data_IF_396575378918
#
_entry.id   IF_396575378918
#
_cell.length_a   1.000
_cell.length_b   1.000
_cell.length_c   1.000
_cell.angle_alpha   90.00
_cell.angle_beta   90.00
_cell.angle_gamma   90.00
#
_symmetry.space_group_name_H-M   'P 1'
#
loop_
_entity.id
_entity.type
_entity.pdbx_description
1 polymer ?
#
# COMPACT_ATOMS: atom_id res chain seq x y z
N UNK A 1 -13.93 -5.26 -16.01
CA UNK A 1 -13.80 -4.85 -17.10
C UNK A 1 -15.56 -5.12 -17.17
N UNK A 2 -16.63 -5.95 -16.61
CA UNK A 2 -17.92 -5.69 -16.66
C UNK A 2 -18.61 -4.45 -15.77
N UNK A 3 -17.66 -3.88 -15.26
CA UNK A 3 -18.14 -2.65 -14.57
C UNK A 3 -18.09 -1.26 -15.84
N UNK A 4 -17.13 -1.66 -16.46
CA UNK A 4 -16.55 -0.75 -18.13
C UNK A 4 -17.67 -0.70 -19.02
N UNK A 5 -18.35 -1.97 -19.10
CA UNK A 5 -19.03 -2.56 -20.41
C UNK A 5 -20.44 -2.24 -20.17
N UNK A 6 -20.97 -2.06 -18.87
CA UNK A 6 -22.26 -1.67 -18.43
C UNK A 6 -22.39 -0.51 -18.73
N UNK A 7 -24.21 -0.77 -18.72
CA UNK A 7 -24.47 0.76 -19.43
C UNK A 7 -24.93 1.22 -18.05
N UNK A 8 -25.13 3.03 -18.69
CA UNK A 8 -25.59 4.09 -17.27
C UNK A 8 -26.65 3.08 -16.48
N UNK A 9 -27.41 3.13 -17.19
CA UNK A 9 -29.09 2.89 -15.94
C UNK A 9 -28.28 1.75 -15.07
N UNK A 10 -27.46 0.75 -15.56
CA UNK A 10 -27.01 -0.50 -14.59
C UNK A 10 -26.47 0.51 -13.37
N UNK A 11 -25.50 1.30 -14.01
CA UNK A 11 -24.49 2.13 -12.50
C UNK A 11 -25.81 2.88 -12.03
N UNK A 12 -26.72 3.34 -12.38
CA UNK A 12 -27.62 4.27 -11.41
C UNK A 12 -28.09 4.01 -9.88
N UNK A 13 -28.85 2.04 -10.59
CA UNK A 13 -29.10 1.06 -9.62
C UNK A 13 -28.32 0.96 -8.69
N UNK A 14 -27.18 0.54 -9.40
CA UNK A 14 -25.84 0.19 -7.96
C UNK A 14 -25.00 1.65 -7.35
N UNK A 15 -24.99 2.55 -7.60
CA UNK A 15 -24.13 3.50 -7.09
C UNK A 15 -24.30 4.88 -7.05
N UNK A 16 -26.23 4.74 -7.69
CA UNK A 16 -27.21 6.28 -8.07
C UNK A 16 -26.52 7.32 -8.79
N UNK A 17 -27.37 8.43 -9.16
CA UNK A 17 -27.49 9.29 -10.31
C UNK A 17 -25.91 10.13 -10.42
N UNK A 18 -25.61 10.52 -9.19
CA UNK A 18 -24.49 11.36 -9.54
C UNK A 18 -23.13 10.64 -10.08
N UNK A 19 -22.84 9.67 -9.15
CA UNK A 19 -21.80 9.14 -9.17
C UNK A 19 -21.71 7.86 -10.68
N UNK A 20 -22.77 7.68 -11.05
CA UNK A 20 -23.31 7.32 -12.59
C UNK A 20 -22.59 8.37 -13.90
N UNK A 21 -23.13 9.38 -13.59
CA UNK A 21 -22.88 10.56 -14.60
C UNK A 21 -21.46 10.71 -14.55
N UNK A 22 -20.95 10.48 -13.65
CA UNK A 22 -19.42 10.83 -13.07
C UNK A 22 -18.75 9.77 -13.83
N UNK A 23 -18.81 8.41 -13.91
CA UNK A 23 -18.36 7.70 -14.01
C UNK A 23 -18.64 7.38 -15.89
N UNK A 24 -20.14 8.03 -16.33
CA UNK A 24 -20.04 8.14 -17.65
C UNK A 24 -19.20 9.28 -18.04
N UNK A 25 -19.05 10.30 -17.30
CA UNK A 25 -17.85 11.51 -18.11
C UNK A 25 -17.00 11.11 -18.24
N UNK A 26 -16.01 10.22 -17.21
CA UNK A 26 -15.16 9.53 -17.42
C UNK A 26 -14.76 8.66 -18.26
N UNK A 27 -15.53 7.81 -18.35
CA UNK A 27 -15.91 6.14 -19.55
C UNK A 27 -15.98 7.13 -21.35
N UNK A 28 -16.04 8.43 -21.21
CA UNK A 28 -16.41 9.30 -22.39
C UNK A 28 -15.20 10.39 -22.48
N UNK A 29 -14.43 10.73 -21.66
CA UNK A 29 -13.67 12.00 -21.76
C UNK A 29 -12.03 10.55 -22.16
N UNK A 30 -11.92 9.46 -21.90
CA UNK A 30 -10.81 8.51 -22.18
C UNK A 30 -9.13 9.08 -21.25
N UNK A 31 -9.66 10.01 -20.22
CA UNK A 31 -8.28 10.13 -19.35
C UNK A 31 -8.12 9.09 -18.30
N UNK A 32 -8.95 8.21 -18.00
CA UNK A 32 -8.46 7.28 -17.32
C UNK A 32 -8.03 6.03 -18.02
N UNK A 33 -7.36 6.04 -19.40
CA UNK A 33 -6.72 5.09 -20.03
C UNK A 33 -5.10 5.82 -19.92
N UNK A 34 -5.28 7.31 -19.75
CA UNK A 34 -3.83 7.91 -20.23
C UNK A 34 -3.17 8.07 -18.25
N UNK A 35 -4.23 8.03 -17.30
CA UNK A 35 -3.90 7.89 -16.27
C UNK A 35 -3.46 6.37 -16.28
N UNK A 36 -4.16 5.57 -16.39
CA UNK A 36 -3.11 4.41 -16.21
C UNK A 36 -1.78 3.98 -17.12
N UNK A 37 -1.67 4.87 -18.36
CA UNK A 37 -0.36 4.51 -18.97
C UNK A 37 0.46 5.13 -17.84
N UNK A 38 0.57 6.21 -17.00
CA UNK A 38 0.90 6.83 -16.21
C UNK A 38 1.77 5.76 -14.94
N UNK A 39 0.72 4.97 -14.52
CA UNK A 39 1.01 4.45 -13.43
C UNK A 39 2.28 3.13 -13.87
N UNK A 40 2.14 2.56 -15.23
CA UNK A 40 2.91 2.18 -16.18
C UNK A 40 4.38 2.20 -15.92
N UNK A 41 4.43 3.71 -16.17
CA UNK A 41 5.57 4.41 -16.52
C UNK A 41 6.47 4.90 -14.65
N UNK A 42 5.24 4.72 -13.90
CA UNK A 42 6.08 5.07 -12.68
C UNK A 42 6.34 3.86 -12.09
N UNK A 43 6.26 2.57 -12.95
CA UNK A 43 6.33 1.66 -12.24
C UNK A 43 5.46 1.37 -10.78
N UNK A 44 4.15 1.63 -11.12
CA UNK A 44 2.99 1.29 -10.18
C UNK A 44 1.81 0.40 -10.59
N UNK A 45 1.96 -0.64 -10.02
CA UNK A 45 0.83 -1.55 -10.15
C UNK A 45 -0.42 -1.76 -9.52
N UNK A 46 -1.55 -2.10 -10.19
CA UNK A 46 -3.16 -2.50 -9.55
C UNK A 46 -3.21 -3.78 -9.57
N UNK A 47 -3.49 -4.46 -8.44
CA UNK A 47 -3.70 -5.75 -8.32
C UNK A 47 -5.24 -5.93 -7.51
N UNK A 48 -5.84 -6.77 -8.31
CA UNK A 48 -7.45 -6.52 -7.72
C UNK A 48 -7.30 -7.91 -6.57
N UNK A 49 -8.16 -8.07 -5.90
CA UNK A 49 -8.39 -9.30 -4.46
C UNK A 49 -8.65 -9.94 -5.44
N UNK A 50 -9.35 -10.60 -6.01
CA UNK A 50 -9.62 -12.23 -6.96
C UNK A 50 -8.03 -12.29 -7.87
N UNK A 51 -7.28 -11.22 -8.39
CA UNK A 51 -6.22 -12.04 -8.57
C UNK A 51 -4.66 -12.46 -8.27
N UNK A 52 -4.38 -13.58 -8.68
CA UNK A 52 -3.47 -14.38 -8.35
C UNK A 52 -1.98 -13.55 -7.79
N UNK A 53 -1.67 -14.00 -6.48
CA UNK A 53 -0.38 -12.93 -6.06
C UNK A 53 -1.55 -11.69 -5.16
N UNK A 54 -2.56 -11.66 -5.01
CA UNK A 54 -2.74 -10.81 -3.61
C UNK A 54 -2.42 -11.52 -2.39
N UNK A 55 -2.05 -10.54 -1.76
CA UNK A 55 -1.94 -11.08 0.12
C UNK A 55 -3.40 -11.10 0.69
N UNK A 56 -2.63 -12.81 0.73
CA UNK A 56 -3.86 -13.52 1.24
C UNK A 56 -3.76 -13.05 2.79
N UNK A 57 -3.04 -12.48 3.32
CA UNK A 57 -3.81 -12.26 4.83
C UNK A 57 -4.78 -10.42 4.58
N UNK A 58 -4.03 -10.14 3.90
CA UNK A 58 -4.82 -8.83 3.56
C UNK A 58 -6.62 -9.06 2.83
N UNK A 59 -6.66 -10.10 2.15
CA UNK A 59 -7.68 -10.87 2.00
C UNK A 59 -8.68 -11.19 2.97
N UNK A 60 -8.01 -11.58 3.89
CA UNK A 60 -8.93 -12.43 4.86
C UNK A 60 -9.45 -11.15 6.03
N UNK A 61 -8.67 -9.77 5.93
CA UNK A 61 -9.69 -8.79 7.46
C UNK A 61 -11.11 -8.44 7.15
N UNK A 62 -11.70 -8.07 7.63
CA UNK A 62 -13.26 -7.96 7.92
C UNK A 62 -13.77 -7.07 7.08
N UNK A 63 -12.62 -6.09 6.63
CA UNK A 63 -13.36 -5.39 5.16
C UNK A 63 -12.02 -5.35 4.34
N UNK A 64 -12.06 -6.07 3.31
CA UNK A 64 -10.74 -6.08 2.30
C UNK A 64 -10.95 -5.31 1.51
N UNK A 65 -9.89 -4.38 1.09
CA UNK A 65 -9.46 -3.74 -0.01
C UNK A 65 -10.08 -4.53 -1.51
N UNK A 66 -10.74 -3.94 -2.27
CA UNK A 66 -11.27 -4.63 -3.49
C UNK A 66 -9.79 -4.73 -4.81
N UNK A 67 -9.17 -3.33 -4.30
CA UNK A 67 -8.15 -4.04 -4.82
C UNK A 67 -6.60 -3.12 -4.40
N UNK A 68 -5.06 -3.12 -4.85
CA UNK A 68 -4.17 -2.60 -4.31
C UNK A 68 -3.21 -1.74 -5.31
N UNK A 69 -2.77 -0.60 -4.80
CA UNK A 69 -2.05 -0.18 -5.76
C UNK A 69 -0.61 -0.61 -5.11
N UNK A 70 0.07 -0.83 -5.40
CA UNK A 70 1.65 -0.52 -5.06
C UNK A 70 2.86 -0.97 -6.06
N UNK A 71 4.07 -0.92 -5.42
CA UNK A 71 5.21 -0.17 -5.92
C UNK A 71 6.27 -1.33 -5.35
N UNK A 72 7.23 -1.43 -6.53
CA UNK A 72 8.40 -2.34 -6.18
C UNK A 72 7.47 -4.25 -5.75
N UNK A 73 7.75 -4.90 -4.66
CA UNK A 73 7.56 -6.17 -4.41
C UNK A 73 6.22 -6.39 -3.43
N UNK A 74 5.18 -7.05 -3.47
CA UNK A 74 4.16 -7.30 -2.22
C UNK A 74 5.15 -8.50 -1.41
N UNK A 75 4.83 -8.80 -0.10
CA UNK A 75 5.26 -9.64 1.05
C UNK A 75 5.65 -11.13 0.05
N UNK A 76 6.55 -11.42 0.74
CA UNK A 76 6.37 -12.82 0.30
C UNK A 76 5.12 -13.68 1.56
N UNK A 77 4.09 -14.23 1.40
CA UNK A 77 3.37 -15.03 2.45
C UNK A 77 4.11 -16.18 2.55
N UNK A 78 5.18 -17.19 2.59
CA UNK A 78 6.08 -17.77 2.65
C UNK A 78 7.05 -17.15 4.14
N UNK A 79 7.24 -16.13 4.37
CA UNK A 79 8.45 -15.76 4.80
C UNK A 79 7.38 -15.23 5.98
N UNK A 80 7.84 -15.15 7.14
CA UNK A 80 7.51 -14.50 8.77
C UNK A 80 7.44 -12.81 8.24
N UNK A 81 6.17 -12.25 8.94
CA UNK A 81 6.08 -10.60 8.80
C UNK A 81 5.75 -10.76 9.92
N UNK A 82 5.99 -9.08 10.98
CA UNK A 82 5.74 -8.35 11.75
C UNK A 82 5.22 -7.26 11.26
N UNK A 83 3.88 -6.70 12.08
CA UNK A 83 3.76 -5.25 11.84
C UNK A 83 4.72 -4.48 12.87
N UNK A 84 5.45 -3.54 12.86
CA UNK A 84 5.42 -2.59 13.56
C UNK A 84 5.51 -1.05 13.80
N UNK A 85 4.42 -0.70 14.95
CA UNK A 85 3.58 0.50 14.70
C UNK A 85 3.97 0.93 16.10
N UNK A 86 3.85 2.74 15.77
CA UNK A 86 3.96 3.35 17.00
C UNK A 86 3.64 4.97 17.24
N UNK A 87 4.32 5.18 18.25
CA UNK A 87 4.15 6.72 18.10
C UNK A 87 5.05 7.52 17.32
N UNK A 88 4.06 8.64 16.29
CA UNK A 88 5.13 9.80 15.65
C UNK A 88 6.22 10.33 16.73
N UNK A 89 5.70 10.60 17.47
CA UNK A 89 6.66 11.63 17.86
C UNK A 89 6.93 10.67 19.63
N UNK A 90 8.25 10.12 19.12
CA UNK A 90 8.80 8.99 20.36
C UNK A 90 9.73 9.25 21.02
N UNK A 91 10.01 8.75 22.17
CA UNK A 91 10.71 8.76 23.41
C UNK A 91 11.93 8.61 23.06
N UNK A 92 13.37 8.84 23.25
CA UNK A 92 14.54 8.49 23.44
C UNK A 92 14.42 6.70 23.14
N UNK A 93 13.91 5.89 24.62
CA UNK A 93 13.56 4.70 24.97
C UNK A 93 12.88 4.59 23.60
N UNK A 94 12.07 4.55 23.23
CA UNK A 94 11.03 4.19 21.89
C UNK A 94 11.70 4.16 21.00
N UNK A 95 12.57 4.92 20.38
CA UNK A 95 13.50 5.04 19.43
C UNK A 95 14.61 4.18 19.52
N UNK A 96 15.45 3.63 20.49
CA UNK A 96 16.27 2.59 20.88
C UNK A 96 15.56 1.21 20.20
N UNK A 97 14.50 1.09 21.07
CA UNK A 97 13.38 0.11 21.05
C UNK A 97 13.55 -0.56 19.80
N UNK A 98 12.56 0.86 19.11
CA UNK A 98 12.47 1.04 17.33
C UNK A 98 13.73 0.33 16.69
N UNK A 99 15.15 0.65 16.74
CA UNK A 99 15.78 0.50 15.99
C UNK A 99 16.34 -1.05 16.11
N UNK A 100 16.51 -1.33 17.38
CA UNK A 100 17.18 -2.76 18.04
C UNK A 100 16.19 -3.48 17.50
N UNK A 101 14.72 -3.49 17.84
CA UNK A 101 13.51 -4.29 17.26
C UNK A 101 14.15 -4.43 15.42
N UNK A 102 13.70 -3.08 14.45
CA UNK A 102 13.83 -3.90 13.40
C UNK A 102 15.34 -3.87 13.25
N UNK A 103 16.12 -3.74 13.46
CA UNK A 103 17.53 -4.72 13.09
C UNK A 103 17.44 -5.96 13.43
N UNK A 104 17.26 -6.41 14.62
CA UNK A 104 16.79 -7.72 15.03
C UNK A 104 16.06 -8.50 14.10
N UNK A 105 14.87 -7.93 13.66
CA UNK A 105 14.08 -8.71 12.64
C UNK A 105 14.52 -8.86 11.53
N UNK A 106 15.26 -7.38 10.83
CA UNK A 106 16.31 -7.47 9.77
C UNK A 106 17.05 -9.07 9.48
N UNK A 107 17.90 -9.29 10.49
CA UNK A 107 19.18 -10.16 10.78
C UNK A 107 18.03 -11.07 10.63
N UNK A 108 16.99 -11.71 11.23
CA UNK A 108 16.23 -12.60 11.60
C UNK A 108 15.34 -13.42 10.08
N UNK A 109 15.91 -12.12 9.25
CA UNK A 109 15.30 -12.50 7.60
C UNK A 109 13.62 -12.36 7.53
N UNK A 110 12.76 -12.00 9.18
CA UNK A 110 11.78 -11.45 9.34
C UNK A 110 11.35 -9.92 8.54
N UNK A 111 9.98 -10.48 7.47
CA UNK A 111 9.70 -9.12 7.27
C UNK A 111 8.94 -8.14 7.60
N UNK A 112 9.34 -6.79 7.82
CA UNK A 112 8.82 -5.55 9.02
C UNK A 112 7.88 -4.70 7.86
N UNK A 113 6.55 -5.20 8.45
CA UNK A 113 5.54 -4.13 7.99
C UNK A 113 5.33 -2.64 8.35
N UNK A 114 4.96 -1.50 7.77
CA UNK A 114 4.36 -0.36 8.99
C UNK A 114 4.00 0.76 7.95
N UNK A 115 3.65 1.96 8.36
CA UNK A 115 2.53 2.61 7.43
C UNK A 115 4.21 3.80 7.14
N UNK A 116 5.14 3.65 7.18
CA UNK A 116 6.42 4.87 6.93
C UNK A 116 6.10 6.01 7.57
N UNK A 117 4.97 5.76 8.38
CA UNK A 117 5.41 7.20 9.58
C UNK A 117 6.60 7.87 10.62
N UNK A 118 6.30 9.16 10.63
CA UNK A 118 7.43 9.39 11.91
C UNK A 118 7.71 8.53 12.81
N UNK A 119 8.71 8.49 13.75
CA UNK A 119 9.22 7.58 14.71
C UNK A 119 8.80 6.11 14.75
N UNK A 120 8.32 5.78 15.54
CA UNK A 120 8.66 4.13 15.65
C UNK A 120 8.55 2.84 14.05
N UNK A 121 7.90 3.82 13.24
CA UNK A 121 7.47 3.23 12.00
C UNK A 121 8.81 3.21 11.64
N UNK A 122 8.87 4.61 10.56
CA UNK A 122 10.40 4.73 9.78
C UNK A 122 11.18 4.54 10.60
N UNK A 123 11.45 4.32 11.92
CA UNK A 123 13.18 3.73 12.67
C UNK A 123 13.05 2.56 12.59
N UNK A 124 11.97 2.16 13.13
CA UNK A 124 12.09 0.38 12.97
C UNK A 124 12.72 -0.09 11.20
N UNK A 125 11.70 0.45 10.06
CA UNK A 125 12.13 0.28 8.82
C UNK A 125 13.34 0.36 8.42
N UNK A 126 13.79 1.40 8.71
CA UNK A 126 14.96 1.91 8.32
C UNK A 126 15.86 1.15 9.05
N UNK A 127 15.46 0.45 10.06
CA UNK A 127 16.78 -0.40 11.19
C UNK A 127 16.96 -2.06 10.29
N UNK A 128 15.77 -1.99 10.01
CA UNK A 128 15.46 -3.73 9.40
C UNK A 128 16.33 -3.41 8.39
N UNK A 129 15.89 -2.84 7.01
CA UNK A 129 16.79 -2.43 5.86
C UNK A 129 18.08 -2.31 6.04
N UNK A 130 18.66 -1.73 7.17
CA UNK A 130 19.95 -1.47 7.64
C UNK A 130 20.67 -2.57 7.80
N UNK A 131 20.08 -3.46 8.48
CA UNK A 131 20.16 -4.57 8.98
C UNK A 131 20.52 -5.97 7.99
N UNK A 132 19.71 -5.41 6.62
CA UNK A 132 20.03 -6.54 5.09
C UNK A 132 18.61 -7.31 5.18
N UNK A 133 17.79 -6.89 5.80
CA UNK A 133 16.42 -7.22 5.27
C UNK A 133 15.13 -6.81 4.75
N UNK A 134 14.49 -7.04 4.83
CA UNK A 134 12.76 -6.23 4.03
C UNK A 134 12.21 -5.60 4.60
N UNK A 135 11.50 -4.80 3.73
CA UNK A 135 10.44 -4.14 4.81
C UNK A 135 9.12 -3.59 3.35
N UNK A 136 8.08 -3.39 4.29
CA UNK A 136 6.99 -2.80 3.36
C UNK A 136 6.23 -2.44 3.77
N UNK A 137 5.56 -0.74 3.23
CA UNK A 137 4.91 0.52 3.35
C UNK A 137 3.25 0.54 2.92
N UNK A 138 2.75 -0.09 4.17
CA UNK A 138 1.55 -0.10 4.20
C UNK A 138 0.57 1.98 4.22
N UNK A 139 0.70 2.17 2.63
CA UNK A 139 0.37 3.90 2.86
C UNK A 139 -1.42 4.14 2.95
N UNK A 140 -1.55 5.14 3.71
CA UNK A 140 -2.39 5.85 3.61
C UNK A 140 -2.80 7.12 2.36
N UNK A 141 -2.33 6.88 1.68
CA UNK A 141 -2.05 7.51 0.03
C UNK A 141 -1.69 6.94 -0.86
N UNK A 142 -1.46 7.97 -2.27
CA UNK A 142 -1.13 7.21 -3.36
C UNK A 142 0.27 6.87 -2.85
N UNK A 143 0.71 5.89 -4.10
CA UNK A 143 1.87 4.92 -3.41
C UNK A 143 3.16 5.96 -4.15
N UNK A 144 2.93 6.78 -5.26
CA UNK A 144 3.79 8.01 -5.81
C UNK A 144 3.98 8.95 -4.83
N UNK A 145 3.00 9.00 -3.36
CA UNK A 145 3.66 10.38 -2.44
C UNK A 145 4.23 9.85 -1.23
N UNK A 146 5.45 10.34 -1.22
CA UNK A 146 6.62 10.05 -0.02
C UNK A 146 5.83 11.04 0.77
N UNK A 147 5.38 10.34 1.95
CA UNK A 147 5.01 11.58 3.61
C UNK A 147 5.20 10.53 4.54
N UNK A 148 6.07 10.66 5.42
CA UNK A 148 6.81 11.93 5.83
C UNK A 148 7.73 11.81 4.35
N UNK A 149 7.82 13.19 3.85
CA UNK A 149 9.09 13.65 3.07
C UNK A 149 10.00 13.06 3.63
N UNK A 150 10.64 13.27 5.29
CA UNK A 150 11.73 12.69 5.83
C UNK A 150 12.29 11.34 5.80
N UNK A 151 11.27 10.36 5.21
CA UNK A 151 11.11 8.78 4.89
C UNK A 151 11.47 9.01 3.56
N UNK A 152 11.87 9.57 1.93
CA UNK A 152 12.26 9.47 1.09
C UNK A 152 13.39 8.29 0.75
N UNK A 153 14.09 8.17 1.59
CA UNK A 153 15.33 7.60 1.21
C UNK A 153 14.71 6.09 2.29
N UNK A 154 14.15 5.42 2.74
CA UNK A 154 13.71 4.25 3.24
C UNK A 154 12.68 3.46 1.95
#
# INVERSE_FOLDING_TARGET
RAVYEAETEEWRECVGNSAAEALERQKKSGEWEQEYGQLSEQQIHFLLREEKGFPGKLAEIPDPPYGIFYRGKLPDENEPAVAVIGARECSEYGRYVAEELGQYLGRAGIQVISGMARGIDGISQQAALSAGGTSYGVLGCGVDICYPAQNRRL
#
